data_IF_505792208815
#
_entry.id   IF_505792208815
#
_cell.length_a   1.000
_cell.length_b   1.000
_cell.length_c   1.000
_cell.angle_alpha   90.00
_cell.angle_beta   90.00
_cell.angle_gamma   90.00
#
_symmetry.space_group_name_H-M   'P 1'
#
loop_
_entity.id
_entity.type
_entity.pdbx_description
1 polymer ?
#
# COMPACT_ATOMS: atom_id res chain seq x y z
N UNK A 1 -80.61 11.68 3.13
CA UNK A 1 -79.80 10.97 4.73
C UNK A 1 -79.62 12.12 5.64
N UNK A 2 -79.01 13.27 5.32
CA UNK A 2 -78.57 14.41 6.86
C UNK A 2 -80.05 14.60 7.04
N UNK A 3 -81.29 15.09 6.32
CA UNK A 3 -82.54 15.88 6.73
C UNK A 3 -83.45 14.78 7.38
N UNK A 4 -83.41 13.66 7.78
CA UNK A 4 -84.36 12.55 7.52
C UNK A 4 -83.90 13.07 9.62
N UNK A 5 -82.96 12.67 9.59
CA UNK A 5 -82.10 12.85 11.10
C UNK A 5 -82.39 14.23 11.56
N UNK A 6 -82.28 15.26 11.18
CA UNK A 6 -82.71 16.51 11.40
C UNK A 6 -83.78 16.72 11.76
N UNK A 7 -85.25 16.04 10.65
CA UNK A 7 -86.49 15.95 10.96
C UNK A 7 -86.71 15.34 12.16
N UNK A 8 -86.00 14.33 12.67
CA UNK A 8 -86.60 13.14 13.44
C UNK A 8 -86.00 14.36 15.08
N UNK A 9 -84.93 14.68 15.14
CA UNK A 9 -84.38 15.33 16.48
C UNK A 9 -85.35 16.81 16.74
N UNK A 10 -85.92 17.14 15.79
CA UNK A 10 -87.12 18.01 16.05
C UNK A 10 -88.40 17.82 16.10
N UNK A 11 -88.83 16.11 15.95
CA UNK A 11 -89.96 15.57 16.54
C UNK A 11 -89.97 15.56 17.92
N UNK A 12 -88.90 15.00 18.57
CA UNK A 12 -88.52 14.69 20.03
C UNK A 12 -88.68 15.56 20.94
N UNK A 13 -89.12 16.99 20.33
CA UNK A 13 -88.89 17.97 21.61
C UNK A 13 -91.29 17.71 21.68
N UNK A 14 -91.24 17.87 23.54
CA UNK A 14 -92.41 17.28 23.18
C UNK A 14 -93.27 18.92 23.08
N UNK A 15 -94.17 19.25 22.58
CA UNK A 15 -95.32 20.21 22.30
C UNK A 15 -95.90 20.52 23.93
N UNK A 16 -95.12 21.76 24.14
CA UNK A 16 -95.89 22.75 25.40
C UNK A 16 -94.22 23.16 26.25
N UNK A 17 -93.37 23.01 25.93
CA UNK A 17 -92.02 23.78 26.75
C UNK A 17 -92.36 24.71 27.11
N UNK A 18 -93.07 24.91 28.77
CA UNK A 18 -93.18 26.05 29.21
C UNK A 18 -91.87 27.09 29.29
N UNK A 19 -91.80 28.12 29.24
CA UNK A 19 -90.85 28.76 29.40
C UNK A 19 -90.42 28.90 30.78
N UNK A 20 -89.06 28.43 31.15
CA UNK A 20 -88.54 27.73 32.30
C UNK A 20 -88.29 26.29 32.77
N UNK A 21 -88.32 25.47 32.08
CA UNK A 21 -88.23 24.16 31.98
C UNK A 21 -86.88 23.99 31.52
N UNK A 22 -86.01 23.45 32.15
CA UNK A 22 -84.14 22.71 32.01
C UNK A 22 -84.68 21.92 30.44
N UNK A 23 -83.59 22.40 29.51
CA UNK A 23 -84.05 21.39 28.52
C UNK A 23 -83.17 20.07 28.87
N UNK A 24 -83.56 19.01 27.90
CA UNK A 24 -82.38 17.86 28.25
C UNK A 24 -81.66 17.67 28.31
N UNK A 25 -80.77 18.94 27.19
CA UNK A 25 -79.37 19.37 27.23
C UNK A 25 -78.62 19.78 28.46
N UNK A 26 -79.46 20.43 29.31
CA UNK A 26 -79.19 21.02 30.56
C UNK A 26 -78.85 19.56 31.32
N UNK A 27 -80.02 18.85 31.39
CA UNK A 27 -80.08 18.13 32.10
C UNK A 27 -78.67 16.65 32.10
N UNK A 28 -78.83 16.20 30.67
CA UNK A 28 -77.58 15.80 30.27
C UNK A 28 -76.37 16.35 30.87
N UNK A 29 -75.46 17.93 30.34
CA UNK A 29 -74.49 18.85 30.67
C UNK A 29 -74.77 18.42 32.63
N UNK A 30 -75.60 18.98 32.87
CA UNK A 30 -75.70 18.36 34.40
C UNK A 30 -75.18 17.44 34.83
N UNK A 31 -75.70 16.18 34.29
CA UNK A 31 -75.25 14.82 34.85
C UNK A 31 -73.73 14.57 34.07
N UNK A 32 -73.15 14.82 33.50
CA UNK A 32 -71.92 14.75 33.26
C UNK A 32 -70.85 15.43 33.59
N UNK A 33 -71.36 16.85 34.32
CA UNK A 33 -70.57 17.61 35.60
C UNK A 33 -70.51 16.90 36.72
N UNK A 34 -72.11 16.33 37.16
CA UNK A 34 -71.72 15.63 38.23
C UNK A 34 -71.38 13.95 37.91
N UNK A 35 -71.06 13.53 37.10
CA UNK A 35 -70.23 12.32 37.04
C UNK A 35 -68.96 12.59 36.43
N UNK A 36 -67.86 12.78 37.75
CA UNK A 36 -66.40 13.08 37.73
C UNK A 36 -66.06 11.61 37.22
N UNK A 37 -66.63 11.55 36.41
CA UNK A 37 -65.62 10.68 35.57
C UNK A 37 -64.24 10.91 35.32
N UNK A 38 -63.12 10.41 36.08
CA UNK A 38 -61.55 10.63 35.92
C UNK A 38 -61.15 10.27 33.99
N UNK A 39 -61.23 11.22 33.63
CA UNK A 39 -60.30 11.13 32.42
C UNK A 39 -59.20 10.56 32.83
N UNK A 40 -58.92 9.26 32.14
CA UNK A 40 -57.17 8.99 32.31
C UNK A 40 -56.64 10.15 31.44
N UNK A 41 -55.92 10.38 32.45
CA UNK A 41 -55.00 11.93 31.72
C UNK A 41 -53.98 10.81 31.49
N UNK A 42 -53.85 10.17 30.42
CA UNK A 42 -52.22 9.80 29.65
C UNK A 42 -51.26 10.53 30.37
N UNK A 43 -50.44 9.64 31.43
CA UNK A 43 -49.40 10.18 31.89
C UNK A 43 -48.38 10.69 30.92
N UNK A 44 -48.04 11.57 30.17
CA UNK A 44 -46.86 11.74 29.17
C UNK A 44 -45.48 11.26 29.49
N UNK A 45 -45.73 9.82 28.95
CA UNK A 45 -44.72 8.83 29.06
C UNK A 45 -43.42 9.83 28.80
N UNK A 46 -42.35 9.92 29.70
CA UNK A 46 -41.78 10.70 30.50
C UNK A 46 -40.44 11.08 29.44
N UNK A 47 -40.46 12.48 29.40
CA UNK A 47 -39.36 12.29 27.49
C UNK A 47 -38.26 12.03 28.05
N UNK A 48 -37.85 11.05 29.82
CA UNK A 48 -36.68 10.52 30.11
C UNK A 48 -37.16 9.04 29.44
N UNK A 49 -38.06 8.17 29.35
CA UNK A 49 -38.83 7.15 29.26
C UNK A 49 -38.72 6.63 27.28
N UNK A 50 -39.16 7.86 26.41
CA UNK A 50 -39.16 8.04 25.08
C UNK A 50 -37.61 8.22 24.54
N UNK A 51 -36.75 9.08 25.43
CA UNK A 51 -35.25 9.06 25.44
C UNK A 51 -34.43 7.57 25.42
N UNK A 52 -35.27 7.14 26.55
CA UNK A 52 -34.11 5.51 26.74
C UNK A 52 -34.56 4.54 25.61
N UNK A 53 -36.00 4.89 25.05
CA UNK A 53 -36.82 3.66 23.97
C UNK A 53 -35.56 4.29 23.05
N UNK A 54 -35.86 5.30 22.16
CA UNK A 54 -34.63 5.82 21.09
C UNK A 54 -33.33 5.20 21.48
N UNK A 55 -32.96 5.75 22.73
CA UNK A 55 -31.52 4.89 22.66
C UNK A 55 -31.22 3.93 22.77
N UNK A 56 -31.92 3.43 23.16
CA UNK A 56 -31.96 1.35 23.12
C UNK A 56 -32.27 0.81 21.59
N UNK A 57 -33.46 2.00 20.45
CA UNK A 57 -33.59 1.56 19.34
C UNK A 57 -32.20 1.90 18.58
N UNK A 58 -31.50 3.13 18.72
CA UNK A 58 -30.48 4.01 18.31
C UNK A 58 -29.14 2.74 18.59
N UNK A 59 -28.97 2.21 19.52
CA UNK A 59 -27.81 1.09 20.04
C UNK A 59 -27.90 0.22 19.36
N UNK A 60 -28.87 -0.60 19.18
CA UNK A 60 -29.56 -1.97 18.49
C UNK A 60 -29.83 -1.61 16.72
N UNK A 61 -30.01 -0.60 16.44
CA UNK A 61 -29.50 -0.22 14.71
C UNK A 61 -28.09 -0.47 14.84
N UNK A 62 -27.26 0.45 15.76
CA UNK A 62 -25.72 1.01 15.68
C UNK A 62 -25.22 -0.57 15.50
N UNK A 63 -26.04 -1.98 16.57
CA UNK A 63 -25.18 -3.07 16.69
C UNK A 63 -25.22 -4.01 15.35
N UNK A 64 -26.58 -3.67 15.11
CA UNK A 64 -27.38 -3.81 13.49
C UNK A 64 -26.03 -3.82 12.17
N UNK A 65 -26.04 -1.95 11.90
CA UNK A 65 -25.12 -1.89 11.51
C UNK A 65 -23.63 -2.36 11.59
N UNK A 66 -23.17 -2.10 12.17
CA UNK A 66 -21.81 -2.70 13.08
C UNK A 66 -22.15 -4.51 12.55
N UNK A 67 -22.49 -4.86 13.23
CA UNK A 67 -22.73 -6.69 12.47
C UNK A 67 -22.83 -6.64 11.10
N UNK A 68 -23.81 -5.74 10.40
CA UNK A 68 -23.76 -5.49 8.79
C UNK A 68 -22.52 -5.54 8.56
N UNK A 69 -21.79 -4.62 8.93
CA UNK A 69 -20.63 -3.78 8.36
C UNK A 69 -19.66 -5.17 8.84
N UNK A 70 -19.57 -5.75 9.85
CA UNK A 70 -18.64 -6.45 10.17
C UNK A 70 -18.41 -7.84 8.91
N UNK A 71 -19.75 -8.27 9.23
CA UNK A 71 -20.25 -9.26 8.31
C UNK A 71 -19.69 -8.95 6.91
N UNK A 72 -20.21 -7.69 6.15
CA UNK A 72 -19.77 -7.37 4.97
C UNK A 72 -18.13 -7.47 4.79
N UNK A 73 -17.58 -6.91 5.63
CA UNK A 73 -16.10 -6.93 5.94
C UNK A 73 -15.62 -8.48 6.35
N UNK A 74 -16.08 -9.28 6.46
CA UNK A 74 -15.63 -10.72 6.54
C UNK A 74 -15.81 -11.42 5.43
N UNK A 75 -17.06 -11.09 4.70
CA UNK A 75 -17.47 -11.79 3.71
C UNK A 75 -16.01 -10.62 2.19
N UNK A 76 -16.05 -9.86 2.40
CA UNK A 76 -14.61 -9.05 1.57
C UNK A 76 -13.75 -9.85 1.73
N UNK A 77 -13.02 -10.03 3.21
CA UNK A 77 -11.91 -10.99 3.13
C UNK A 77 -12.07 -11.78 3.09
N UNK A 78 -13.06 -12.93 3.03
CA UNK A 78 -13.19 -14.49 2.46
C UNK A 78 -13.02 -14.71 1.11
N UNK A 79 -14.03 -13.47 0.10
CA UNK A 79 -13.92 -13.66 -1.19
C UNK A 79 -12.35 -13.45 -2.17
N UNK A 80 -12.28 -14.21 -2.41
CA UNK A 80 -10.34 -14.34 -3.68
C UNK A 80 -10.21 -12.76 -4.33
N UNK A 81 -11.46 -12.76 -5.04
CA UNK A 81 -10.97 -11.81 -6.31
C UNK A 81 -11.21 -10.22 -5.36
N UNK A 82 -12.05 -10.20 -4.40
CA UNK A 82 -12.00 -9.11 -3.64
C UNK A 82 -10.37 -8.19 -3.03
N UNK A 83 -9.78 -9.43 -2.42
CA UNK A 83 -8.51 -9.55 -1.67
C UNK A 83 -7.53 -9.53 -2.29
N UNK A 84 -7.78 -9.76 -3.93
CA UNK A 84 -6.84 -9.09 -4.74
C UNK A 84 -6.74 -7.40 -5.39
N UNK A 85 -7.95 -7.03 -5.21
CA UNK A 85 -8.50 -5.62 -5.86
C UNK A 85 -8.14 -4.60 -4.40
N UNK A 86 -8.22 -5.23 -3.75
CA UNK A 86 -7.93 -4.69 -1.97
C UNK A 86 -6.15 -4.82 -1.94
N UNK A 87 -5.88 -5.30 -2.13
CA UNK A 87 -4.11 -6.16 -2.12
C UNK A 87 -3.62 -4.68 -3.09
N UNK A 88 -4.02 -4.68 -4.78
CA UNK A 88 -3.71 -4.02 -5.34
C UNK A 88 -3.99 -2.81 -5.08
N UNK A 89 -5.37 -1.94 -4.10
CA UNK A 89 -5.42 -0.93 -3.26
C UNK A 89 -4.49 -0.38 -2.41
N UNK A 90 -3.99 -1.27 -1.62
CA UNK A 90 -2.71 -1.16 -0.54
C UNK A 90 -1.50 -1.14 -1.28
N UNK A 91 -1.46 -1.42 -2.50
CA UNK A 91 -0.01 -1.78 -3.33
C UNK A 91 0.39 -0.04 -3.56
N UNK A 92 -0.25 0.95 -3.25
CA UNK A 92 -0.16 2.44 -3.46
C UNK A 92 1.17 2.75 -2.31
N UNK A 93 2.11 1.56 -1.70
CA UNK A 93 3.16 2.23 -1.50
C UNK A 93 4.36 0.76 -1.75
N UNK A 94 4.45 -0.02 -2.22
CA UNK A 94 4.92 -1.54 -2.16
C UNK A 94 4.85 -2.32 -0.95
N UNK A 95 5.07 -3.49 -1.82
CA UNK A 95 5.52 -4.51 -1.17
C UNK A 95 4.81 -6.07 -2.07
N UNK A 96 5.66 -6.31 -2.95
CA UNK A 96 5.45 -7.96 -3.25
C UNK A 96 6.91 -8.61 -3.15
N UNK A 97 7.44 -9.75 -2.30
CA UNK A 97 8.49 -10.28 -2.89
C UNK A 97 8.20 -11.46 -2.61
N UNK A 98 8.23 -12.49 -3.71
CA UNK A 98 8.46 -13.81 -3.11
C UNK A 98 9.57 -14.35 -2.93
N UNK A 99 9.92 -14.99 -1.95
CA UNK A 99 11.03 -15.60 -1.06
C UNK A 99 10.65 -17.10 -2.03
N UNK A 100 11.68 -17.67 -2.68
CA UNK A 100 11.44 -19.37 -2.34
C UNK A 100 12.31 -20.15 -1.31
N UNK A 101 11.59 -20.71 0.12
CA UNK A 101 12.47 -20.87 1.24
C UNK A 101 13.85 -22.00 0.51
N UNK A 102 13.24 -22.59 -0.93
CA UNK A 102 14.03 -23.90 -1.14
C UNK A 102 15.71 -23.47 -2.17
N UNK A 103 15.67 -21.84 -2.56
CA UNK A 103 16.87 -21.92 -3.46
C UNK A 103 18.16 -21.86 -2.47
N UNK A 104 18.55 -22.77 -2.41
CA UNK A 104 19.73 -23.04 -1.73
C UNK A 104 20.97 -22.64 -2.62
N UNK A 105 21.69 -21.27 -2.23
CA UNK A 105 23.41 -21.10 -3.53
C UNK A 105 23.81 -22.26 -3.31
N UNK A 106 24.51 -22.64 -4.81
CA UNK A 106 25.48 -23.34 -5.10
C UNK A 106 26.11 -22.81 -4.63
N UNK A 107 26.94 -23.94 -3.46
CA UNK A 107 28.65 -23.32 -3.44
C UNK A 107 29.44 -22.50 -4.30
N UNK A 108 29.84 -21.31 -4.77
CA UNK A 108 30.82 -21.12 -5.58
C UNK A 108 30.04 -20.70 -7.00
N UNK A 109 28.86 -19.93 -6.90
CA UNK A 109 28.39 -19.18 -7.78
C UNK A 109 29.57 -18.59 -8.61
N UNK A 110 30.24 -18.87 -9.51
CA UNK A 110 31.19 -18.22 -10.23
C UNK A 110 30.58 -16.92 -11.41
N UNK A 111 31.63 -15.75 -10.96
CA UNK A 111 31.00 -14.56 -11.59
C UNK A 111 31.13 -14.83 -12.73
N UNK A 112 29.65 -14.40 -13.87
CA UNK A 112 29.79 -14.89 -15.08
C UNK A 112 30.69 -13.98 -15.63
N UNK A 113 31.53 -14.46 -16.95
CA UNK A 113 32.20 -13.44 -17.75
C UNK A 113 31.28 -12.49 -18.37
N UNK A 114 31.67 -11.68 -19.56
CA UNK A 114 31.18 -11.15 -20.83
C UNK A 114 31.43 -11.76 -21.81
N UNK A 115 30.22 -12.02 -22.28
CA UNK A 115 30.19 -12.98 -23.45
C UNK A 115 29.93 -12.06 -24.83
N UNK A 116 30.50 -12.29 -25.93
CA UNK A 116 29.95 -11.44 -26.85
C UNK A 116 30.88 -9.97 -26.91
N UNK A 117 31.91 -9.53 -26.54
CA UNK A 117 32.50 -8.46 -26.57
C UNK A 117 32.29 -7.30 -27.63
N UNK A 118 32.16 -6.27 -26.92
CA UNK A 118 31.67 -4.88 -27.98
C UNK A 118 32.62 -3.71 -27.23
N UNK A 119 32.90 -2.58 -27.84
CA UNK A 119 33.38 -1.48 -26.84
C UNK A 119 32.87 -0.85 -26.23
N UNK A 120 33.29 0.25 -25.50
CA UNK A 120 32.51 1.06 -24.39
C UNK A 120 31.60 1.77 -25.93
N UNK A 121 31.66 2.81 -26.86
CA UNK A 121 31.22 3.39 -27.64
C UNK A 121 30.01 2.54 -28.25
N UNK A 122 29.99 1.39 -28.42
CA UNK A 122 29.09 0.73 -28.71
C UNK A 122 28.22 0.29 -27.86
N UNK A 123 28.90 0.07 -26.81
CA UNK A 123 27.56 -0.37 -25.27
C UNK A 123 26.80 1.32 -25.11
N UNK A 124 27.20 2.15 -25.09
CA UNK A 124 26.34 3.37 -24.96
C UNK A 124 25.79 3.85 -26.23
N UNK A 125 26.11 2.79 -27.57
CA UNK A 125 25.17 3.43 -28.19
C UNK A 125 23.93 2.73 -28.32
N UNK A 126 24.20 1.57 -28.16
CA UNK A 126 23.21 0.48 -27.47
C UNK A 126 22.28 0.74 -26.73
N UNK A 127 23.02 0.90 -25.34
CA UNK A 127 22.02 0.99 -23.93
C UNK A 127 21.08 2.30 -23.74
N UNK A 128 21.91 2.76 -24.68
CA UNK A 128 21.26 4.82 -24.30
C UNK A 128 21.81 5.28 -23.48
N UNK A 129 22.67 4.77 -22.48
CA UNK A 129 23.23 6.07 -21.72
C UNK A 129 25.15 5.61 -21.43
N UNK A 130 25.88 6.27 -21.59
CA UNK A 130 27.32 6.18 -20.85
C UNK A 130 27.81 5.34 -20.00
N UNK A 131 28.39 3.64 -19.93
CA UNK A 131 28.53 3.44 -19.20
C UNK A 131 29.83 4.05 -18.30
N UNK A 132 29.93 3.99 -17.01
CA UNK A 132 30.59 4.45 -15.71
C UNK A 132 31.47 3.36 -15.75
N UNK A 133 32.89 3.44 -15.85
CA UNK A 133 33.89 2.42 -15.71
C UNK A 133 34.54 3.30 -14.32
N UNK A 134 34.69 1.91 -12.91
CA UNK A 134 35.40 2.54 -11.59
C UNK A 134 36.95 3.09 -12.75
N UNK A 135 37.41 3.98 -11.93
CA UNK A 135 39.16 4.44 -12.28
C UNK A 135 39.61 3.25 -11.41
N UNK A 136 39.48 2.86 -10.30
CA UNK A 136 39.98 1.69 -9.52
C UNK A 136 39.72 0.55 -10.70
N UNK A 137 39.67 0.05 -11.39
CA UNK A 137 39.84 -0.99 -12.32
C UNK A 137 40.04 -0.98 -12.94
N UNK A 138 40.59 0.10 -13.69
CA UNK A 138 41.01 0.87 -14.98
C UNK A 138 39.89 0.45 -15.87
N UNK A 139 40.80 0.34 -17.34
CA UNK A 139 39.86 -0.21 -18.40
C UNK A 139 39.51 -1.82 -18.31
N UNK A 140 38.04 -1.94 -18.46
CA UNK A 140 37.27 -3.23 -18.51
C UNK A 140 38.34 -4.07 -19.98
N UNK A 141 38.96 -5.65 -19.51
CA UNK A 141 39.18 -6.89 -20.41
C UNK A 141 37.53 -7.27 -21.60
N UNK A 142 36.41 -6.74 -20.98
CA UNK A 142 35.35 -7.20 -21.85
C UNK A 142 34.29 -6.62 -21.27
N UNK A 143 33.17 -5.94 -22.23
CA UNK A 143 32.50 -5.30 -22.14
C UNK A 143 31.13 -6.15 -23.18
N UNK A 144 29.94 -6.07 -22.15
CA UNK A 144 28.55 -6.90 -23.17
C UNK A 144 27.50 -5.65 -22.60
N UNK A 145 26.58 -6.52 -23.89
CA UNK A 145 25.35 -5.82 -23.75
C UNK A 145 23.97 -6.40 -23.91
N UNK A 146 23.23 -6.60 -22.99
CA UNK A 146 21.94 -8.07 -22.72
C UNK A 146 21.09 -6.80 -22.91
N UNK A 147 20.58 -7.33 -23.99
CA UNK A 147 18.77 -6.86 -24.06
C UNK A 147 18.28 -7.32 -22.84
N UNK A 148 17.43 -6.57 -22.62
CA UNK A 148 15.93 -6.68 -21.58
C UNK A 148 14.58 -6.45 -21.65
N UNK A 149 13.66 -6.74 -21.63
CA UNK A 149 12.21 -6.80 -21.82
C UNK A 149 12.02 -5.17 -21.65
N UNK A 150 11.23 -4.52 -22.62
CA UNK A 150 10.47 -3.15 -22.50
C UNK A 150 11.59 -2.46 -23.05
N UNK A 151 12.90 -2.62 -23.84
CA UNK A 151 13.49 -1.88 -24.85
C UNK A 151 15.03 -1.92 -23.42
N UNK A 152 14.93 -2.25 -22.27
CA UNK A 152 15.37 -2.32 -21.71
C UNK A 152 17.04 -2.61 -21.99
N UNK A 153 18.48 -2.30 -21.29
CA UNK A 153 19.45 -2.83 -21.47
C UNK A 153 20.24 -3.12 -20.23
N UNK A 154 21.04 -4.17 -19.97
CA UNK A 154 21.90 -4.42 -19.19
C UNK A 154 23.46 -4.10 -19.81
N UNK A 155 24.43 -3.66 -19.02
CA UNK A 155 25.56 -3.47 -19.83
C UNK A 155 26.46 -4.16 -18.46
N UNK A 156 27.55 -4.92 -18.97
CA UNK A 156 27.93 -5.34 -18.25
C UNK A 156 29.62 -5.56 -18.57
N UNK A 157 30.52 -4.93 -17.18
CA UNK A 157 31.95 -4.73 -17.81
C UNK A 157 32.59 -5.63 -16.83
N UNK A 158 33.40 -6.35 -17.46
CA UNK A 158 34.29 -7.37 -16.91
C UNK A 158 35.83 -7.49 -16.66
N UNK A 159 36.79 -7.67 -16.01
CA UNK A 159 38.04 -8.05 -15.15
C UNK A 159 38.22 -9.10 -15.10
N UNK A 160 39.69 -9.06 -15.28
CA UNK A 160 40.32 -10.54 -14.62
C UNK A 160 41.54 -9.67 -13.67
N UNK A 161 41.38 -10.21 -12.40
CA UNK A 161 42.26 -10.31 -11.47
C UNK A 161 42.45 -11.61 -11.04
N UNK A 162 43.59 -12.07 -10.54
CA UNK A 162 44.22 -13.06 -10.11
C UNK A 162 43.82 -14.21 -10.74
N UNK A 163 42.83 -14.39 -11.90
CA UNK A 163 42.31 -15.49 -12.46
C UNK A 163 40.91 -15.68 -11.99
N UNK A 164 40.56 -14.80 -11.14
CA UNK A 164 38.83 -14.41 -11.10
C UNK A 164 38.43 -12.97 -11.87
N UNK A 165 37.13 -13.35 -12.05
CA UNK A 165 36.32 -12.31 -12.57
C UNK A 165 35.66 -11.49 -12.10
N UNK A 166 36.06 -10.32 -11.50
CA UNK A 166 35.30 -8.89 -11.04
C UNK A 166 34.39 -8.41 -12.42
N UNK A 167 32.89 -8.32 -12.05
CA UNK A 167 31.86 -7.84 -13.25
C UNK A 167 31.66 -6.80 -12.61
N UNK A 168 30.78 -5.82 -13.16
CA UNK A 168 30.17 -4.51 -12.80
C UNK A 168 29.08 -4.62 -14.08
N UNK A 169 27.54 -4.72 -13.15
CA UNK A 169 26.17 -4.73 -14.16
C UNK A 169 25.83 -3.69 -13.64
N UNK A 170 25.53 -2.69 -14.83
CA UNK A 170 24.96 -1.29 -14.85
C UNK A 170 23.79 -1.50 -15.56
N UNK A 171 22.51 -0.27 -15.38
CA UNK A 171 21.46 -0.33 -15.69
C UNK A 171 20.76 0.52 -15.35
N UNK A 172 20.15 1.86 -16.40
CA UNK A 172 19.66 2.99 -16.62
C UNK A 172 18.33 3.01 -15.71
N UNK A 173 18.39 3.18 -14.33
CA UNK A 173 17.03 2.75 -13.37
C UNK A 173 17.98 3.27 -12.17
N UNK A 174 16.47 3.80 -10.77
CA UNK A 174 17.05 4.07 -9.70
C UNK A 174 16.86 2.49 -8.93
N UNK A 175 17.94 2.61 -8.06
CA UNK A 175 17.80 1.23 -6.88
C UNK A 175 16.31 1.49 -5.82
N UNK A 176 15.46 0.87 -5.74
CA UNK A 176 14.64 0.91 -5.07
C UNK A 176 14.62 0.12 -3.73
N UNK A 177 15.55 1.02 -2.87
CA UNK A 177 16.22 0.55 -1.39
C UNK A 177 15.49 -0.28 -0.28
N UNK A 178 13.90 -0.09 -0.81
CA UNK A 178 12.82 -0.80 0.09
C UNK A 178 12.96 -2.12 0.18
N UNK A 179 13.81 -2.90 -0.85
CA UNK A 179 13.54 -4.02 -0.89
C UNK A 179 14.69 -4.93 0.12
N UNK A 180 15.38 -3.63 0.22
CA UNK A 180 16.18 -4.12 1.63
C UNK A 180 15.80 -4.19 3.02
N UNK A 181 14.26 -3.97 3.19
CA UNK A 181 13.82 -4.08 4.50
C UNK A 181 12.89 -5.19 4.46
N UNK A 182 13.21 -6.52 3.14
CA UNK A 182 12.30 -7.58 3.01
C UNK A 182 13.48 -9.03 2.61
N UNK A 183 14.58 -8.82 2.50
CA UNK A 183 15.25 -9.49 2.96
C UNK A 183 15.91 -10.05 4.35
N UNK A 184 15.83 -11.64 4.48
CA UNK A 184 16.21 -12.45 5.57
C UNK A 184 17.48 -12.12 5.96
N UNK A 185 18.38 -11.80 5.12
CA UNK A 185 19.55 -11.49 5.66
C UNK A 185 19.71 -9.88 5.40
N UNK A 186 19.67 -9.19 6.18
CA UNK A 186 19.68 -7.73 5.93
C UNK A 186 21.14 -7.56 5.25
N UNK A 187 21.34 -6.78 4.18
CA UNK A 187 22.15 -6.03 3.74
C UNK A 187 23.14 -5.20 5.17
N UNK A 188 23.88 -4.53 5.03
CA UNK A 188 25.01 -3.55 5.51
C UNK A 188 24.68 -2.16 4.54
N UNK A 189 24.43 -1.26 5.34
CA UNK A 189 23.96 -0.01 4.87
C UNK A 189 25.31 0.76 4.91
N UNK A 190 25.95 0.99 3.54
CA UNK A 190 27.07 1.87 3.90
C UNK A 190 26.79 3.60 3.27
N UNK A 191 27.53 4.37 3.67
CA UNK A 191 27.64 5.85 2.62
C UNK A 191 28.48 5.64 1.69
N UNK A 192 28.27 6.37 0.78
CA UNK A 192 30.03 6.87 0.14
C UNK A 192 29.93 7.95 -0.24
N UNK A 193 29.45 8.75 0.44
CA UNK A 193 29.62 10.05 0.93
C UNK A 193 30.77 10.67 1.50
N UNK A 194 31.27 11.70 0.84
CA UNK A 194 32.90 12.06 1.38
C UNK A 194 32.22 12.83 3.01
N UNK A 195 32.83 12.30 3.87
CA UNK A 195 32.96 12.85 5.29
C UNK A 195 31.73 13.55 5.59
N UNK A 196 30.53 12.48 5.76
CA UNK A 196 29.30 12.88 6.40
C UNK A 196 29.44 12.61 7.71
N UNK A 197 29.66 12.89 8.85
CA UNK A 197 29.62 11.83 10.51
C UNK A 197 28.32 11.02 10.27
N UNK A 198 28.82 9.88 11.05
CA UNK A 198 27.63 9.19 11.26
C UNK A 198 26.38 9.27 11.73
N UNK A 199 25.37 8.98 10.68
CA UNK A 199 24.17 9.65 11.09
C UNK A 199 23.20 11.09 10.77
N UNK A 200 23.78 11.63 9.41
CA UNK A 200 23.26 12.75 8.54
C UNK A 200 23.03 11.43 7.20
N UNK A 201 21.58 11.55 7.22
CA UNK A 201 20.70 10.37 6.00
C UNK A 201 21.65 10.84 4.67
N UNK A 202 22.29 10.43 4.15
CA UNK A 202 22.94 10.47 3.04
C UNK A 202 21.93 11.05 1.86
N UNK A 203 22.03 11.18 0.69
CA UNK A 203 20.97 11.18 0.14
C UNK A 203 20.46 9.38 -0.71
N UNK A 204 19.33 9.18 -1.39
CA UNK A 204 19.47 7.85 -1.39
C UNK A 204 20.14 7.69 -2.64
N UNK A 205 21.04 8.57 -3.42
CA UNK A 205 21.97 8.36 -4.54
C UNK A 205 23.27 8.15 -3.72
N UNK A 206 23.62 8.43 -2.28
CA UNK A 206 24.95 8.15 -1.70
C UNK A 206 25.00 7.05 -0.77
N UNK A 207 23.71 5.83 -0.98
CA UNK A 207 23.71 4.45 -0.30
C UNK A 207 24.07 3.67 -1.09
N UNK A 208 24.77 2.71 -0.66
CA UNK A 208 25.02 1.64 -0.95
C UNK A 208 24.94 0.34 -0.36
N UNK A 209 24.42 -0.87 -0.46
CA UNK A 209 24.16 -2.38 0.02
C UNK A 209 25.04 -3.01 0.00
N UNK A 210 25.66 -3.77 1.08
CA UNK A 210 26.51 -4.90 0.87
C UNK A 210 26.15 -6.26 1.51
N UNK A 211 26.43 -7.02 0.62
CA UNK A 211 25.58 -8.56 0.57
C UNK A 211 26.93 -9.47 0.97
N UNK A 212 27.24 -9.63 2.44
CA UNK A 212 28.40 -10.93 2.70
C UNK A 212 28.25 -11.65 1.91
N UNK A 213 27.31 -12.70 1.94
CA UNK A 213 27.25 -13.87 2.16
C UNK A 213 26.51 -14.31 0.68
N UNK A 214 26.92 -15.39 -0.08
CA UNK A 214 25.84 -15.71 -1.08
C UNK A 214 24.90 -16.08 -0.84
N UNK A 215 23.87 -15.34 -1.63
CA UNK A 215 22.27 -14.90 -1.86
C UNK A 215 21.85 -14.66 -3.47
N UNK A 216 20.45 -15.41 -3.11
CA UNK A 216 19.68 -15.16 -4.44
C UNK A 216 19.14 -13.55 -4.24
N UNK A 217 20.13 -13.30 -5.39
CA UNK A 217 19.79 -11.73 -5.59
C UNK A 217 18.48 -11.05 -6.45
N UNK A 218 17.20 -10.76 -5.73
CA UNK A 218 16.01 -9.82 -6.40
C UNK A 218 16.45 -8.70 -5.90
N UNK A 219 16.35 -7.97 -6.07
CA UNK A 219 15.65 -6.34 -6.37
C UNK A 219 15.20 -5.92 -7.26
N UNK A 220 14.29 -4.48 -6.82
CA UNK A 220 13.48 -4.19 -7.03
C UNK A 220 14.16 -2.58 -7.95
N UNK A 221 13.96 -2.29 -9.12
CA UNK A 221 14.65 -1.21 -9.91
C UNK A 221 13.30 -0.25 -10.32
N UNK A 222 13.68 0.77 -10.44
CA UNK A 222 12.47 2.40 -11.07
C UNK A 222 13.19 2.55 -12.25
N UNK A 223 12.29 2.28 -13.54
CA UNK A 223 12.80 3.20 -14.65
C UNK A 223 12.80 4.95 -14.30
N UNK A 224 13.41 5.57 -15.61
CA UNK A 224 13.30 6.58 -15.63
C UNK A 224 11.83 6.89 -16.03
N UNK A 225 11.07 5.96 -16.43
CA UNK A 225 9.33 6.45 -16.07
C UNK A 225 8.82 6.17 -15.30
N UNK A 226 9.34 5.53 -13.90
CA UNK A 226 9.01 5.77 -12.83
C UNK A 226 8.18 3.99 -12.50
N UNK A 227 8.22 3.61 -13.47
CA UNK A 227 8.08 2.25 -13.60
C UNK A 227 8.65 1.46 -12.31
N UNK A 228 8.35 0.64 -11.70
CA UNK A 228 8.56 -0.69 -10.82
C UNK A 228 9.09 -2.10 -11.59
N UNK A 229 10.32 -2.48 -12.12
CA UNK A 229 10.44 -3.63 -11.66
C UNK A 229 11.29 -4.39 -11.59
N UNK A 230 11.29 -5.57 -11.64
CA UNK A 230 12.21 -6.67 -10.40
C UNK A 230 13.26 -7.55 -11.83
N UNK A 231 14.48 -7.83 -11.28
CA UNK A 231 15.31 -8.25 -11.97
C UNK A 231 15.92 -9.55 -11.42
N UNK A 232 15.81 -10.38 -12.12
CA UNK A 232 15.94 -12.14 -12.06
C UNK A 232 17.30 -12.39 -11.18
N UNK A 233 16.77 -13.55 -10.31
CA UNK A 233 17.48 -14.05 -9.69
C UNK A 233 18.88 -14.85 -9.96
N UNK A 234 19.91 -14.73 -9.85
CA UNK A 234 21.28 -15.90 -9.85
C UNK A 234 21.92 -15.72 -8.73
N UNK A 235 22.40 -17.05 -8.22
CA UNK A 235 23.37 -16.95 -7.20
C UNK A 235 24.56 -15.80 -7.28
N UNK A 236 24.74 -15.21 -6.16
CA UNK A 236 25.69 -14.14 -6.28
C UNK A 236 26.51 -14.39 -4.76
N UNK A 237 27.87 -14.30 -5.15
CA UNK A 237 28.99 -14.21 -3.87
C UNK A 237 28.58 -12.79 -2.85
N UNK A 238 29.67 -12.43 -2.66
CA UNK A 238 29.59 -11.22 -1.87
C UNK A 238 29.36 -9.88 -3.22
N UNK A 239 28.37 -9.45 -3.05
CA UNK A 239 27.67 -8.28 -3.98
C UNK A 239 27.80 -6.73 -3.17
N UNK A 240 28.15 -6.00 -3.68
CA UNK A 240 27.64 -4.50 -3.57
C UNK A 240 26.69 -3.65 -4.49
N UNK A 241 25.60 -3.41 -4.18
CA UNK A 241 24.75 -2.55 -4.75
C UNK A 241 25.07 -0.85 -4.68
N UNK A 242 24.27 -0.01 -5.67
CA UNK A 242 24.53 1.26 -5.25
C UNK A 242 24.45 1.95 -6.58
N UNK A 243 23.36 3.13 -6.70
CA UNK A 243 22.99 4.15 -8.19
C UNK A 243 24.06 5.15 -7.80
N UNK A 244 24.32 5.60 -9.10
CA UNK A 244 25.05 6.23 -9.41
C UNK A 244 24.44 7.70 -10.30
N UNK A 245 24.99 9.02 -10.36
CA UNK A 245 23.79 10.14 -10.99
C UNK A 245 22.92 10.57 -10.54
N UNK A 246 21.60 11.06 -11.38
CA UNK A 246 21.07 12.21 -10.58
C UNK A 246 19.65 11.32 -10.34
N UNK A 247 18.75 11.92 -10.12
CA UNK A 247 17.12 11.24 -10.30
C UNK A 247 16.57 11.41 -11.26
N UNK A 248 16.48 10.37 -12.33
CA UNK A 248 15.96 10.51 -13.58
C UNK A 248 16.86 10.24 -14.60
N UNK A 249 18.23 10.09 -14.40
CA UNK A 249 19.41 9.73 -15.31
C UNK A 249 20.16 8.54 -14.21
N UNK A 250 19.48 8.40 -12.91
CA UNK A 250 20.25 7.27 -12.27
C UNK A 250 21.08 6.24 -12.99
N UNK A 251 22.05 6.01 -13.37
CA UNK A 251 22.59 4.29 -13.01
C UNK A 251 22.59 3.63 -12.38
N UNK A 252 21.63 2.24 -12.02
CA UNK A 252 21.83 1.24 -10.56
C UNK A 252 23.32 0.23 -11.52
N UNK A 253 24.01 0.11 -10.09
CA UNK A 253 25.33 -0.61 -10.35
C UNK A 253 25.48 -1.70 -9.41
N UNK A 254 25.63 -3.12 -9.94
CA UNK A 254 26.03 -4.07 -8.98
C UNK A 254 27.52 -4.88 -8.95
N UNK A 255 28.35 -4.57 -8.37
CA UNK A 255 29.74 -5.50 -8.28
C UNK A 255 29.49 -6.56 -7.90
N UNK A 256 30.46 -7.47 -8.72
CA UNK A 256 31.00 -8.81 -8.14
C UNK A 256 32.04 -9.07 -8.55
N UNK A 257 32.61 -10.28 -7.45
CA UNK A 257 34.11 -10.49 -7.68
C UNK A 257 35.14 -10.29 -6.63
N UNK A 258 35.04 -9.41 -6.65
CA UNK A 258 35.71 -8.26 -5.34
C UNK A 258 36.29 -9.05 -4.50
N UNK A 259 37.52 -9.02 -3.60
CA UNK A 259 37.84 -10.02 -2.79
C UNK A 259 37.54 -9.82 -1.05
N UNK A 260 36.54 -8.76 -1.04
CA UNK A 260 36.60 -8.12 -0.05
C UNK A 260 35.63 -6.28 0.07
N UNK A 261 35.23 -6.59 0.97
CA UNK A 261 34.12 -4.94 1.31
C UNK A 261 35.17 -3.68 1.28
N UNK A 262 36.31 -3.78 1.23
CA UNK A 262 36.92 -2.53 1.30
C UNK A 262 37.41 -2.46 0.04
N UNK A 263 37.81 -3.42 -0.89
CA UNK A 263 37.69 -3.40 -2.17
C UNK A 263 37.09 -3.01 -2.79
N UNK A 264 35.26 -3.68 -2.40
CA UNK A 264 34.12 -3.06 -3.25
C UNK A 264 33.58 -1.44 -2.93
N UNK A 265 34.31 -1.09 -1.77
CA UNK A 265 34.01 0.67 -1.89
C UNK A 265 34.52 1.48 -2.10
N UNK A 266 36.17 0.93 -2.12
CA UNK A 266 36.79 1.61 -3.24
C UNK A 266 37.24 1.65 -4.51
N UNK A 267 36.55 -0.04 -5.26
CA UNK A 267 35.48 0.54 -6.12
C UNK A 267 34.72 1.51 -6.41
N UNK A 268 33.71 1.51 -5.90
CA UNK A 268 32.28 2.25 -5.52
C UNK A 268 32.81 3.83 -5.74
N UNK A 269 33.72 4.51 -4.80
CA UNK A 269 34.02 5.61 -4.19
C UNK A 269 34.99 5.90 -6.14
N UNK A 270 35.07 5.01 -6.31
CA UNK A 270 35.92 5.68 -7.75
C UNK A 270 35.31 6.11 -9.18
N UNK A 271 33.66 5.45 -9.30
CA UNK A 271 32.82 5.62 -10.31
C UNK A 271 32.71 7.73 -10.41
N UNK A 272 33.34 8.01 -11.18
CA UNK A 272 32.87 9.69 -11.28
C UNK A 272 32.15 9.67 -12.70
#
# INVERSE_FOLDING_TARGET
>A
MPEELRALGRSLDPPGAADGAETMVERVLGQLLAEHVPVPVAEPTGAAERLRAVRRWTRMRWRSLTATLCGLLTVLVLTPPVRAAVLDWFDFAGVGVRYDPSATPAPGAEVPGCDDPVSLAEAERRAGFAPVVPKELGAPDAVAVTGEPRGRFLVSLCWREDGRTIRLDERRASLDIGFAKTVREPPEWISLGSDAPDGTNGTAADQALWFARPHLLTFWLVDPSGERFTREERTAGPTLLWSHGAVGESVALRLEGVGSKARALAVARSVV
#
